data_IF_113516140044
#
_entry.id   IF_113516140044
#
_cell.length_a   1.000
_cell.length_b   1.000
_cell.length_c   1.000
_cell.angle_alpha   90.00
_cell.angle_beta   90.00
_cell.angle_gamma   90.00
#
_symmetry.space_group_name_H-M   'P 1'
#
loop_
_entity.id
_entity.type
_entity.pdbx_description
1 polymer ?
#
# COMPACT_ATOMS: atom_id res chain seq x y z
N UNK A 1 6.83 -17.22 5.70
CA UNK A 1 5.78 -16.44 6.08
C UNK A 1 5.55 -15.14 6.56
N UNK A 2 6.02 -15.14 7.68
CA UNK A 2 5.90 -13.86 8.21
C UNK A 2 7.31 -12.73 7.89
N UNK A 3 8.00 -13.81 7.72
CA UNK A 3 9.39 -12.27 6.57
C UNK A 3 8.98 -11.53 5.41
N UNK A 4 7.88 -12.67 4.16
CA UNK A 4 7.54 -12.39 3.46
C UNK A 4 6.48 -11.02 3.60
N UNK A 5 5.58 -11.17 5.03
CA UNK A 5 4.65 -10.29 4.96
C UNK A 5 5.37 -8.74 5.51
N UNK A 6 6.44 -8.80 6.30
CA UNK A 6 7.72 -8.10 6.71
C UNK A 6 7.87 -7.26 5.52
N UNK A 7 8.50 -8.21 4.29
CA UNK A 7 9.12 -6.88 3.41
C UNK A 7 8.57 -6.27 3.13
N UNK A 8 6.88 -7.03 2.85
CA UNK A 8 5.69 -6.24 1.81
C UNK A 8 5.32 -5.04 2.51
N UNK A 9 5.40 -4.95 3.89
CA UNK A 9 4.91 -3.75 5.24
C UNK A 9 6.44 -3.20 4.61
N UNK A 10 7.60 -3.16 4.79
CA UNK A 10 8.23 -2.40 4.78
C UNK A 10 8.57 -1.50 3.46
N UNK A 11 8.08 -2.80 2.12
CA UNK A 11 8.25 -2.15 0.90
C UNK A 11 6.95 -0.65 0.87
N UNK A 12 5.72 -0.91 1.84
CA UNK A 12 4.45 -0.60 1.69
C UNK A 12 4.94 0.79 2.28
N UNK A 13 5.96 1.01 3.64
CA UNK A 13 5.71 2.31 4.63
C UNK A 13 6.73 3.01 3.96
N UNK A 14 8.07 2.56 3.73
CA UNK A 14 9.16 3.28 3.14
C UNK A 14 9.23 3.50 1.81
N UNK A 15 8.52 2.76 0.95
CA UNK A 15 8.66 2.77 -0.34
C UNK A 15 9.90 2.72 -1.16
N UNK A 16 10.58 1.29 -0.38
CA UNK A 16 11.86 1.48 -1.13
C UNK A 16 11.85 0.54 -2.31
N UNK A 17 13.06 0.07 -3.05
CA UNK A 17 13.00 -0.20 -4.81
C UNK A 17 13.04 -1.73 -4.29
N UNK A 18 12.66 -2.58 -5.29
CA UNK A 18 12.16 -4.11 -4.81
C UNK A 18 14.15 -4.40 -5.16
N UNK A 19 15.00 -3.43 -5.81
CA UNK A 19 16.54 -3.71 -5.42
C UNK A 19 17.29 -3.51 -3.99
N UNK A 20 16.85 -2.29 -3.32
CA UNK A 20 17.46 -2.16 -2.03
C UNK A 20 16.72 -3.42 -1.66
N UNK A 21 15.35 -3.72 -1.30
CA UNK A 21 15.12 -4.59 -0.72
C UNK A 21 15.47 -6.14 -0.57
N UNK A 22 15.98 -6.61 -2.08
CA UNK A 22 16.89 -7.43 -2.54
C UNK A 22 18.23 -7.33 -1.80
N UNK A 23 18.32 -6.64 -1.88
CA UNK A 23 20.04 -6.03 -1.22
C UNK A 23 19.94 -6.39 0.57
N UNK A 24 18.91 -5.53 1.17
CA UNK A 24 18.30 -5.59 2.70
C UNK A 24 18.37 -7.11 3.26
N UNK A 25 17.17 -8.01 2.40
CA UNK A 25 16.48 -9.25 2.41
C UNK A 25 17.68 -10.29 2.10
N UNK A 26 18.57 -10.20 1.29
CA UNK A 26 19.50 -10.93 1.21
C UNK A 26 18.95 -12.36 0.24
N UNK A 27 18.23 -11.75 -1.05
CA UNK A 27 17.06 -12.43 -1.48
C UNK A 27 16.93 -12.16 -3.24
N UNK A 28 16.81 -12.86 -4.33
CA UNK A 28 16.85 -12.56 -5.74
C UNK A 28 15.66 -11.17 -5.75
N UNK A 29 15.87 -10.32 -6.94
CA UNK A 29 15.32 -9.04 -7.19
C UNK A 29 13.69 -10.01 -7.58
N UNK A 30 13.64 -10.82 -8.36
CA UNK A 30 12.66 -11.96 -8.79
C UNK A 30 11.58 -12.36 -7.68
N UNK A 31 12.69 -12.75 -6.53
CA UNK A 31 11.60 -12.72 -5.62
C UNK A 31 10.76 -11.64 -5.12
N UNK A 32 11.41 -10.59 -4.60
CA UNK A 32 11.10 -10.13 -4.36
C UNK A 32 9.96 -9.05 -4.63
N UNK A 33 10.06 -8.96 -6.31
CA UNK A 33 8.62 -8.96 -7.00
C UNK A 33 7.59 -9.91 -6.39
N UNK A 34 8.35 -10.90 -6.50
CA UNK A 34 6.79 -12.09 -6.26
C UNK A 34 6.03 -11.89 -5.24
N UNK A 35 6.89 -11.97 -4.03
CA UNK A 35 6.71 -11.35 -3.03
C UNK A 35 5.71 -10.06 -2.56
N UNK A 36 6.07 -9.39 -3.22
CA UNK A 36 5.36 -7.92 -3.22
C UNK A 36 4.05 -8.27 -3.87
N UNK A 37 3.91 -9.03 -5.35
CA UNK A 37 2.93 -9.15 -6.20
C UNK A 37 1.39 -9.85 -5.16
N UNK A 38 2.25 -11.09 -4.41
CA UNK A 38 1.50 -12.15 -3.73
C UNK A 38 1.03 -11.73 -2.26
N UNK A 39 1.27 -10.80 -2.05
CA UNK A 39 0.89 -10.05 -0.94
C UNK A 39 -0.33 -8.92 -0.97
N UNK A 40 0.09 -8.42 -2.46
CA UNK A 40 -0.92 -7.26 -2.78
C UNK A 40 -1.89 -7.81 -3.39
N UNK A 41 -1.49 -9.07 -4.15
CA UNK A 41 -2.99 -9.51 -4.60
C UNK A 41 -4.07 -9.97 -3.45
N UNK A 42 -3.30 -11.01 -2.22
CA UNK A 42 -3.84 -11.30 -0.72
C UNK A 42 -4.64 -10.07 -0.27
N UNK A 43 -3.87 -8.81 0.27
CA UNK A 43 -4.48 -8.03 0.80
C UNK A 43 -5.87 -7.35 0.07
N UNK A 44 -5.44 -6.77 -1.47
CA UNK A 44 -6.78 -6.89 -1.98
C UNK A 44 -7.72 -7.62 -2.03
N UNK A 45 -7.80 -8.76 -1.92
CA UNK A 45 -9.02 -9.71 -1.75
C UNK A 45 -9.15 -9.82 -0.46
N UNK A 46 -8.66 -9.15 0.59
CA UNK A 46 -9.43 -9.24 1.94
C UNK A 46 -9.71 -8.15 2.09
N UNK A 47 -8.78 -6.67 1.85
CA UNK A 47 -9.62 -5.02 1.97
C UNK A 47 -10.79 -4.80 1.11
N UNK A 48 -10.67 -5.58 0.10
CA UNK A 48 -12.07 -5.46 -1.05
C UNK A 48 -13.05 -6.22 -0.50
N UNK A 49 -13.06 -6.91 0.70
CA UNK A 49 -14.48 -7.37 0.82
C UNK A 49 -14.65 -6.71 2.23
N UNK A 50 -14.12 -5.99 2.54
CA UNK A 50 -14.22 -5.23 3.36
C UNK A 50 -14.98 -4.13 3.33
N UNK A 51 -16.06 -3.23 3.83
CA UNK A 51 -16.48 -2.19 3.28
C UNK A 51 -16.12 -1.27 3.88
N UNK A 52 -14.91 -0.37 3.53
CA UNK A 52 -13.85 0.54 3.96
C UNK A 52 -14.56 1.64 3.22
N UNK A 53 -14.70 1.79 2.23
CA UNK A 53 -15.52 2.55 1.69
C UNK A 53 -16.91 3.39 2.72
N UNK A 54 -16.89 4.31 3.24
CA UNK A 54 -18.25 4.81 3.73
C UNK A 54 -18.73 4.90 3.30
N UNK A 55 -20.24 4.85 3.53
CA UNK A 55 -21.02 5.20 2.45
C UNK A 55 -21.18 6.65 2.87
N UNK A 56 -21.19 7.32 1.71
CA UNK A 56 -20.71 9.25 1.41
C UNK A 56 -21.29 10.01 2.60
N UNK A 57 -22.76 9.57 3.51
CA UNK A 57 -23.01 10.92 3.85
C UNK A 57 -23.87 10.63 5.61
N UNK A 58 -23.50 9.70 6.06
CA UNK A 58 -23.59 9.68 7.35
C UNK A 58 -22.61 9.81 8.47
N UNK A 59 -21.24 9.81 8.57
CA UNK A 59 -20.21 9.83 9.37
C UNK A 59 -19.69 11.20 9.59
N UNK A 60 -19.51 12.58 8.86
CA UNK A 60 -19.52 13.43 8.85
C UNK A 60 -20.20 14.85 8.60
N UNK A 61 -21.45 14.36 8.99
CA UNK A 61 -22.73 15.45 9.17
C UNK A 61 -22.13 16.26 10.04
N UNK A 62 -21.70 15.90 11.32
CA UNK A 62 -21.18 16.31 12.67
C UNK A 62 -19.90 17.43 12.48
N UNK A 63 -19.25 17.10 11.45
CA UNK A 63 -18.10 17.59 11.33
C UNK A 63 -17.72 18.75 10.04
N UNK A 64 -18.55 19.43 9.74
CA UNK A 64 -18.77 20.20 8.32
C UNK A 64 -17.42 20.63 7.95
N UNK A 65 -16.36 20.85 8.46
CA UNK A 65 -14.80 21.11 7.93
C UNK A 65 -13.83 20.18 7.42
N UNK A 66 -14.45 18.89 7.91
CA UNK A 66 -13.77 17.55 7.10
C UNK A 66 -13.61 17.29 5.67
N UNK A 67 -12.30 17.65 5.29
CA UNK A 67 -12.04 17.26 3.87
C UNK A 67 -12.33 15.64 3.56
N UNK A 68 -12.79 15.15 3.18
CA UNK A 68 -12.34 13.24 2.86
C UNK A 68 -11.69 13.43 1.39
N UNK A 69 -10.39 12.90 1.49
CA UNK A 69 -9.74 12.89 -0.19
C UNK A 69 -9.68 11.76 -0.51
N UNK A 70 -11.25 11.04 -0.95
CA UNK A 70 -10.96 9.67 -1.42
C UNK A 70 -10.41 9.17 -2.59
N UNK A 71 -9.85 10.07 -3.28
CA UNK A 71 -8.97 9.25 -4.37
C UNK A 71 -7.44 10.62 -4.52
N UNK A 72 -6.43 9.54 -4.27
CA UNK A 72 -4.91 10.09 -4.14
C UNK A 72 -4.44 9.92 -5.49
N UNK A 73 -4.38 10.97 -6.41
CA UNK A 73 -3.44 10.65 -7.86
C UNK A 73 -1.73 10.96 -7.43
N UNK A 74 -1.16 10.43 -7.25
CA UNK A 74 0.54 10.34 -7.17
C UNK A 74 0.71 11.30 -8.37
N UNK A 75 0.97 12.61 -8.38
CA UNK A 75 1.72 13.65 -9.18
C UNK A 75 2.91 13.32 -9.06
N UNK A 76 3.78 12.73 -10.28
CA UNK A 76 5.19 13.16 -10.00
C UNK A 76 5.78 14.10 -10.68
N UNK A 77 6.12 15.43 -10.22
CA UNK A 77 6.76 16.94 -10.32
C UNK A 77 8.20 16.14 -10.10
N UNK A 78 8.70 16.94 -11.36
CA UNK A 78 10.14 17.13 -12.17
C UNK A 78 10.85 17.64 -11.76
N UNK A 79 11.76 17.16 -10.53
CA UNK A 79 12.84 18.01 -10.12
C UNK A 79 13.95 19.11 -10.60
N UNK A 80 13.78 19.96 -10.27
CA UNK A 80 14.64 21.17 -11.25
C UNK A 80 15.91 21.03 -11.18
#
# INVERSE_FOLDING_TARGET
>A
PIDEFFLFLVHLSVGLTERDLAHRFNIHQSAVSRIITTWAKFLHAILGSVRIWMSEEAEFQDFPDTHVMIDCIELRCQTP
#
